data_IF_196803992575
#
_entry.id   IF_196803992575
#
_cell.length_a   1.000
_cell.length_b   1.000
_cell.length_c   1.000
_cell.angle_alpha   90.00
_cell.angle_beta   90.00
_cell.angle_gamma   90.00
#
_symmetry.space_group_name_H-M   'P 1'
#
loop_
_entity.id
_entity.type
_entity.pdbx_description
1 polymer ?
#
# COMPACT_ATOMS: atom_id res chain seq x y z
N UNK A 1 -8.98 -7.34 16.52
CA UNK A 1 -7.66 -7.76 15.37
C UNK A 1 -6.95 -7.40 16.14
N UNK A 2 -6.26 -6.29 17.17
CA UNK A 2 -5.12 -6.26 18.23
C UNK A 2 -4.99 -7.41 19.84
N UNK A 3 -6.43 -8.15 19.86
CA UNK A 3 -6.48 -8.94 20.78
C UNK A 3 -6.08 -10.14 19.85
N UNK A 4 -6.53 -10.80 19.09
CA UNK A 4 -5.51 -12.15 18.10
C UNK A 4 -4.30 -11.99 17.90
N UNK A 5 -3.17 -10.70 17.75
CA UNK A 5 -2.08 -10.27 18.00
C UNK A 5 -1.30 -10.61 19.36
N UNK A 6 -1.67 -10.52 20.14
CA UNK A 6 -1.81 -10.54 21.67
C UNK A 6 -1.64 -12.10 22.23
N UNK A 7 -2.69 -12.76 21.91
CA UNK A 7 -2.95 -14.40 22.05
C UNK A 7 -2.20 -14.97 21.12
N UNK A 8 -1.54 -14.45 19.99
CA UNK A 8 -0.93 -15.56 19.23
C UNK A 8 1.00 -15.35 19.48
N UNK A 9 1.03 -14.03 20.76
CA UNK A 9 2.70 -13.81 20.46
C UNK A 9 2.70 -14.82 21.69
N UNK A 10 1.36 -15.10 23.06
CA UNK A 10 1.63 -15.93 23.79
C UNK A 10 1.75 -17.81 23.32
N UNK A 11 1.05 -18.01 22.15
CA UNK A 11 0.93 -19.49 21.82
C UNK A 11 2.16 -19.66 20.40
N UNK A 12 2.56 -19.03 20.22
CA UNK A 12 3.94 -19.63 19.62
C UNK A 12 3.41 -19.83 18.53
N UNK A 13 2.24 -19.11 17.35
CA UNK A 13 1.93 -18.97 16.62
C UNK A 13 2.61 -18.40 15.73
N UNK A 14 2.62 -18.46 14.27
CA UNK A 14 3.56 -18.38 13.50
C UNK A 14 3.03 -17.16 12.95
N UNK A 15 3.33 -15.99 13.53
CA UNK A 15 2.95 -14.69 12.91
C UNK A 15 3.53 -14.23 11.37
N UNK A 16 4.15 -14.59 10.71
CA UNK A 16 4.98 -14.74 9.83
C UNK A 16 4.01 -15.34 8.10
N UNK A 17 3.30 -16.38 8.86
CA UNK A 17 2.57 -17.05 8.49
C UNK A 17 0.86 -16.29 7.74
N UNK A 18 0.45 -16.02 9.80
CA UNK A 18 -0.97 -15.11 9.72
C UNK A 18 -0.50 -14.01 8.58
N UNK A 19 0.50 -12.99 9.06
CA UNK A 19 1.07 -12.08 8.29
C UNK A 19 0.73 -11.83 6.71
N UNK A 20 1.49 -12.94 6.38
CA UNK A 20 1.47 -13.29 5.13
C UNK A 20 0.21 -13.64 4.24
N UNK A 21 -0.76 -14.43 5.08
CA UNK A 21 -1.91 -15.14 4.37
C UNK A 21 -2.95 -13.98 4.62
N UNK A 22 -2.94 -13.06 5.42
CA UNK A 22 -3.38 -11.79 5.28
C UNK A 22 -3.26 -10.90 4.51
N UNK A 23 -1.49 -10.50 4.19
CA UNK A 23 -1.39 -9.96 3.05
C UNK A 23 -1.78 -10.71 1.46
N UNK A 24 -1.84 -12.04 1.44
CA UNK A 24 -1.97 -12.57 0.05
C UNK A 24 -3.81 -11.92 -0.17
N UNK A 25 -4.66 -12.61 0.79
CA UNK A 25 -6.00 -12.57 0.98
C UNK A 25 -6.65 -10.78 0.87
N UNK A 26 -5.85 -9.73 1.14
CA UNK A 26 -6.20 -8.28 0.99
C UNK A 26 -5.77 -8.45 -0.02
N UNK A 27 -4.92 -8.93 -1.08
CA UNK A 27 -3.93 -8.63 -2.67
C UNK A 27 -5.12 -9.47 -3.33
N UNK A 28 -5.50 -10.27 -3.24
CA UNK A 28 -6.68 -11.26 -4.06
C UNK A 28 -7.69 -10.77 -3.86
N UNK A 29 -8.86 -9.76 -2.78
CA UNK A 29 -9.66 -9.36 -2.86
C UNK A 29 -9.59 -8.34 -3.63
N UNK A 30 -8.37 -7.11 -3.53
CA UNK A 30 -8.18 -5.72 -4.33
C UNK A 30 -7.91 -5.98 -5.48
N UNK A 31 -7.56 -7.45 -6.29
CA UNK A 31 -7.23 -7.65 -7.63
C UNK A 31 -8.44 -7.49 -8.45
N UNK A 32 -9.72 -7.74 -8.23
CA UNK A 32 -10.61 -7.71 -9.49
C UNK A 32 -10.82 -5.98 -9.20
N UNK A 33 -10.57 -5.35 -7.89
CA UNK A 33 -10.84 -3.82 -8.41
C UNK A 33 -9.72 -3.22 -9.31
N UNK A 34 -8.71 -3.73 -9.07
CA UNK A 34 -7.42 -2.98 -9.67
C UNK A 34 -7.42 -3.42 -11.72
N UNK A 35 -8.01 -4.35 -11.56
CA UNK A 35 -8.43 -4.97 -13.20
C UNK A 35 -9.23 -4.21 -13.91
N UNK A 36 -10.68 -3.69 -13.05
CA UNK A 36 -11.44 -3.25 -13.28
C UNK A 36 -11.04 -1.58 -13.48
N UNK A 37 -10.37 -1.09 -12.55
CA UNK A 37 -10.16 0.46 -12.68
C UNK A 37 -9.32 0.68 -13.44
N UNK A 38 -8.21 -0.60 -13.49
CA UNK A 38 -6.90 -0.02 -14.67
C UNK A 38 -7.32 -0.29 -16.30
N UNK A 39 -8.47 -1.44 -16.56
CA UNK A 39 -8.51 -1.52 -18.24
C UNK A 39 -9.81 -0.40 -18.32
N UNK A 40 -10.78 0.17 -17.75
CA UNK A 40 -12.35 0.55 -18.13
C UNK A 40 -12.05 1.96 -16.84
N UNK A 41 -11.02 2.31 -16.14
CA UNK A 41 -11.32 3.63 -15.37
C UNK A 41 -12.15 4.92 -16.24
N UNK A 42 -11.44 5.60 -17.15
CA UNK A 42 -11.58 6.56 -17.76
C UNK A 42 -13.55 6.56 -18.14
N UNK A 43 -13.58 5.18 -18.70
CA UNK A 43 -15.17 5.07 -19.42
C UNK A 43 -15.85 5.02 -17.85
N UNK A 44 -15.37 4.02 -17.24
CA UNK A 44 -16.32 4.16 -15.41
C UNK A 44 -16.57 5.20 -15.41
N UNK A 45 -15.54 6.41 -15.33
CA UNK A 45 -15.89 7.45 -14.73
C UNK A 45 -16.34 8.49 -15.40
N UNK A 46 -15.96 7.99 -16.84
CA UNK A 46 -17.18 9.11 -17.52
C UNK A 46 -18.80 8.84 -17.74
N UNK A 47 -18.93 7.20 -17.96
CA UNK A 47 -20.36 7.10 -17.68
C UNK A 47 -20.86 6.99 -16.51
N UNK A 48 -20.25 7.27 -15.05
CA UNK A 48 -21.10 7.46 -14.18
C UNK A 48 -21.38 8.85 -13.80
N UNK A 49 -20.08 9.84 -13.83
CA UNK A 49 -20.29 11.30 -13.23
C UNK A 49 -20.48 11.96 -14.74
N UNK A 50 -19.88 11.51 -16.05
CA UNK A 50 -20.34 12.50 -17.22
C UNK A 50 -18.72 12.51 -17.65
N UNK A 51 -18.77 13.47 -19.34
CA UNK A 51 -17.60 13.15 -19.93
C UNK A 51 -16.49 14.21 -19.67
N UNK A 52 -16.84 15.04 -18.79
CA UNK A 52 -15.75 15.99 -18.34
C UNK A 52 -14.88 15.32 -17.04
N UNK A 53 -15.60 13.67 -16.81
CA UNK A 53 -14.49 12.46 -15.73
C UNK A 53 -13.87 11.97 -15.89
N UNK A 54 -13.95 11.78 -17.78
CA UNK A 54 -12.55 10.57 -18.17
C UNK A 54 -11.09 11.06 -17.58
N UNK A 55 -10.80 12.49 -17.32
CA UNK A 55 -9.81 12.51 -16.76
C UNK A 55 -9.26 12.28 -15.49
N UNK A 56 -10.03 12.24 -14.89
CA UNK A 56 -10.09 11.45 -13.63
C UNK A 56 -10.17 10.16 -13.24
N UNK A 57 -11.06 9.59 -14.27
CA UNK A 57 -10.56 7.85 -14.49
C UNK A 57 -8.99 7.45 -14.90
N UNK A 58 -8.48 8.57 -15.75
CA UNK A 58 -6.72 8.38 -16.19
C UNK A 58 -6.35 8.36 -14.93
N UNK A 59 -6.73 9.25 -13.70
CA UNK A 59 -5.75 9.14 -12.26
C UNK A 59 -5.97 8.14 -11.99
N UNK A 60 -6.86 7.57 -11.54
CA UNK A 60 -7.38 6.60 -10.78
C UNK A 60 -6.94 5.43 -11.47
N UNK A 61 -6.56 5.25 -12.45
CA UNK A 61 -5.42 4.18 -13.32
C UNK A 61 -4.31 4.29 -12.28
N UNK A 62 -3.61 4.76 -12.15
CA UNK A 62 -2.62 4.91 -11.42
C UNK A 62 -2.50 4.70 -9.79
N UNK A 63 -3.75 6.05 -9.17
CA UNK A 63 -4.01 5.28 -7.91
C UNK A 63 -4.97 4.04 -7.17
N UNK A 64 -5.13 2.78 -7.99
CA UNK A 64 -6.16 1.58 -7.56
C UNK A 64 -4.42 1.59 -7.47
N UNK A 65 -3.72 1.51 -7.95
CA UNK A 65 -2.02 0.52 -7.65
C UNK A 65 -1.83 0.56 -6.37
N UNK A 66 -1.27 1.97 -5.95
CA UNK A 66 -1.18 2.59 -4.78
C UNK A 66 -2.09 2.28 -3.17
N UNK A 67 -3.66 2.24 -3.71
CA UNK A 67 -4.58 1.75 -3.30
C UNK A 67 -4.35 0.43 -2.72
N UNK A 68 -4.12 -0.06 -3.48
CA UNK A 68 -4.17 -2.26 -3.72
C UNK A 68 -3.12 -1.98 -2.58
N UNK A 69 -1.96 -1.96 -3.11
CA UNK A 69 -0.45 -1.98 -1.94
C UNK A 69 -0.99 -1.38 -0.76
N UNK A 70 -1.67 -0.59 -0.36
CA UNK A 70 -1.83 0.01 0.74
C UNK A 70 -2.54 -0.47 1.23
N UNK A 71 -3.43 -0.87 0.95
CA UNK A 71 -4.65 -1.79 1.53
C UNK A 71 -3.82 -3.69 1.99
N UNK A 72 -2.85 -3.69 1.04
CA UNK A 72 -1.72 -5.28 1.76
C UNK A 72 -0.95 -4.49 2.79
N UNK A 73 -0.52 -3.60 3.12
CA UNK A 73 0.58 -2.88 3.89
C UNK A 73 -0.13 -3.14 5.35
N UNK A 74 -1.75 -2.75 5.33
CA UNK A 74 -2.28 -2.91 6.89
C UNK A 74 -1.75 -4.11 7.78
N UNK A 75 -1.70 -5.80 7.02
CA UNK A 75 -1.00 -6.55 8.06
C UNK A 75 -0.15 -6.24 8.76
N UNK A 76 0.86 -5.82 7.60
CA UNK A 76 2.00 -5.34 8.24
C UNK A 76 2.35 -4.24 9.30
N UNK A 77 1.61 -3.54 8.99
CA UNK A 77 1.87 -2.20 10.29
C UNK A 77 1.18 -2.66 11.23
N UNK A 78 0.10 -3.78 11.85
CA UNK A 78 -0.79 -3.78 12.78
C UNK A 78 0.39 -4.78 13.54
N UNK A 79 1.29 -5.29 13.24
CA UNK A 79 1.74 -6.65 13.62
C UNK A 79 3.69 -5.74 14.11
N UNK A 80 4.19 -4.53 13.44
CA UNK A 80 4.61 -3.76 14.10
C UNK A 80 5.07 -3.08 15.46
N UNK A 81 4.07 -3.06 16.40
CA UNK A 81 3.47 -2.64 17.59
C UNK A 81 3.81 -3.77 18.27
N UNK A 82 3.24 -5.44 17.99
CA UNK A 82 3.27 -6.23 18.47
C UNK A 82 4.57 -6.96 18.81
N UNK A 83 5.51 -6.84 17.68
CA UNK A 83 6.94 -6.75 18.06
C UNK A 83 8.08 -5.72 18.08
N UNK A 84 7.48 -4.39 18.84
CA UNK A 84 8.06 -3.48 19.20
C UNK A 84 8.64 -2.49 18.32
N UNK A 85 8.28 -3.05 16.83
CA UNK A 85 9.06 -1.88 15.97
C UNK A 85 8.51 -0.51 15.30
N UNK A 86 8.30 -0.03 16.50
CA UNK A 86 7.34 1.36 16.40
C UNK A 86 7.89 2.30 15.73
N UNK A 87 9.45 2.31 16.28
CA UNK A 87 10.38 3.32 15.99
C UNK A 87 10.46 3.49 14.45
N UNK A 88 10.94 2.17 13.94
CA UNK A 88 11.15 1.74 12.48
C UNK A 88 9.97 2.34 12.08
N UNK A 89 8.88 2.10 11.97
CA UNK A 89 7.24 2.47 11.28
C UNK A 89 7.57 4.12 11.16
N UNK A 90 7.66 4.33 12.25
CA UNK A 90 7.55 5.93 12.46
C UNK A 90 8.88 6.39 11.45
N UNK A 91 10.16 6.55 11.28
CA UNK A 91 10.82 6.37 10.68
C UNK A 91 10.33 6.48 9.14
N UNK A 92 10.33 4.80 9.18
CA UNK A 92 9.87 4.74 7.43
C UNK A 92 9.12 5.78 7.09
N UNK A 93 7.46 5.87 8.01
CA UNK A 93 6.92 6.95 7.30
C UNK A 93 6.84 8.63 6.91
N UNK A 94 8.14 8.79 7.74
CA UNK A 94 8.49 10.41 7.63
C UNK A 94 9.09 10.24 6.86
N UNK A 95 10.02 9.20 6.24
CA UNK A 95 10.66 9.54 4.91
C UNK A 95 9.96 9.08 3.68
N UNK A 96 9.35 7.87 4.10
CA UNK A 96 8.17 8.06 2.80
C UNK A 96 7.51 9.03 2.30
N UNK A 97 6.90 9.91 3.39
CA UNK A 97 5.79 10.93 3.46
C UNK A 97 6.86 12.20 2.55
N UNK A 98 8.12 12.30 3.21
CA UNK A 98 8.98 13.12 2.58
C UNK A 98 9.23 12.72 1.48
N UNK A 99 9.42 11.68 1.17
CA UNK A 99 9.54 11.16 -0.54
C UNK A 99 8.79 12.05 -1.37
N UNK A 100 7.38 11.26 -1.29
CA UNK A 100 5.94 11.29 -1.75
C UNK A 100 6.19 13.08 -2.10
N UNK A 101 5.86 13.68 -1.24
CA UNK A 101 6.00 15.35 -0.98
C UNK A 101 7.45 15.67 -1.98
N UNK A 102 8.69 15.63 -2.07
CA UNK A 102 9.57 15.78 -3.05
C UNK A 102 9.25 15.49 -4.23
N UNK A 103 8.77 14.35 -4.59
CA UNK A 103 8.35 14.04 -5.71
C UNK A 103 7.45 14.63 -6.39
N UNK A 104 5.84 15.01 -5.63
CA UNK A 104 4.81 15.95 -6.32
C UNK A 104 5.71 17.23 -6.21
N UNK A 105 6.39 18.00 -5.30
CA UNK A 105 6.86 19.72 -6.03
C UNK A 105 8.20 19.74 -6.75
N UNK A 106 8.84 18.49 -7.53
CA UNK A 106 9.64 18.56 -8.40
C UNK A 106 8.56 18.45 -9.73
N UNK A 107 8.09 17.15 -9.88
CA UNK A 107 7.12 17.01 -11.01
C UNK A 107 5.95 18.02 -11.06
N UNK A 108 5.68 18.32 -10.27
CA UNK A 108 4.45 19.59 -10.92
C UNK A 108 4.95 20.71 -11.69
N UNK A 109 6.16 20.35 -11.57
CA UNK A 109 6.61 22.14 -12.57
C UNK A 109 6.60 21.42 -14.14
N UNK A 110 6.88 20.41 -14.49
CA UNK A 110 6.30 19.96 -15.79
C UNK A 110 4.76 19.96 -16.16
N UNK A 111 4.11 20.73 -15.78
CA UNK A 111 2.73 21.07 -15.96
C UNK A 111 1.72 20.23 -16.59
N UNK A 112 1.99 18.66 -16.72
CA UNK A 112 1.68 17.39 -16.91
C UNK A 112 1.16 16.92 -15.05
N UNK A 113 -0.15 17.00 -15.20
CA UNK A 113 -1.04 16.57 -13.78
C UNK A 113 -0.86 15.21 -13.54
N UNK A 114 -1.41 14.18 -15.29
CA UNK A 114 -1.38 12.56 -15.16
C UNK A 114 0.28 11.99 -14.98
N UNK A 115 1.23 13.05 -14.96
CA UNK A 115 2.47 12.25 -14.77
C UNK A 115 2.65 12.52 -12.85
N UNK A 116 2.43 13.75 -12.84
CA UNK A 116 2.53 13.83 -11.30
C UNK A 116 1.83 13.06 -10.35
N UNK A 117 0.72 12.45 -10.97
CA UNK A 117 -0.29 11.64 -9.88
C UNK A 117 1.10 10.17 -10.17
N UNK A 118 1.16 9.67 -11.55
CA UNK A 118 1.73 8.91 -11.48
C UNK A 118 2.98 8.48 -10.72
N UNK A 119 4.01 9.52 -10.89
CA UNK A 119 5.15 9.50 -10.25
C UNK A 119 4.36 9.07 -8.54
N UNK A 120 3.78 10.06 -7.82
CA UNK A 120 3.26 10.02 -6.97
C UNK A 120 3.09 8.15 -6.68
N UNK A 121 2.12 7.77 -7.43
CA UNK A 121 1.41 6.78 -6.76
C UNK A 121 2.76 5.48 -7.36
N UNK A 122 3.87 5.47 -8.08
CA UNK A 122 4.81 4.68 -7.65
C UNK A 122 5.62 4.88 -6.83
N UNK A 123 6.13 6.16 -6.62
CA UNK A 123 6.61 6.47 -5.17
C UNK A 123 5.90 5.31 -3.88
N UNK A 124 4.76 5.81 -3.72
CA UNK A 124 4.10 5.18 -2.56
C UNK A 124 3.49 3.73 -2.64
N UNK A 125 3.63 2.94 -3.94
CA UNK A 125 3.75 1.89 -4.20
C UNK A 125 5.08 1.42 -3.77
N UNK A 126 6.54 1.80 -4.07
CA UNK A 126 7.12 1.52 -3.53
C UNK A 126 7.25 1.27 -2.21
N UNK A 127 7.69 2.83 -1.50
CA UNK A 127 7.14 2.82 -0.18
C UNK A 127 6.68 1.03 0.81
N UNK A 128 5.14 1.33 0.05
CA UNK A 128 4.52 0.12 1.07
C UNK A 128 4.67 -0.95 0.80
N UNK A 129 5.30 -1.55 -0.71
CA UNK A 129 6.04 -2.91 -0.62
C UNK A 129 6.99 -2.94 0.18
N UNK A 130 7.84 -1.96 0.01
CA UNK A 130 9.36 -2.01 1.00
C UNK A 130 8.78 -1.91 2.54
N UNK A 131 7.94 -1.85 2.97
CA UNK A 131 7.44 -1.83 4.16
C UNK A 131 6.92 -3.13 4.32
N UNK A 132 6.07 -3.65 3.83
CA UNK A 132 5.97 -5.04 3.44
C UNK A 132 6.72 -5.98 3.67
N UNK A 133 7.77 -6.28 2.75
CA UNK A 133 8.93 -6.81 2.59
C UNK A 133 9.70 -6.88 3.66
N UNK A 134 9.94 -5.54 4.39
CA UNK A 134 10.82 -5.61 5.68
C UNK A 134 10.37 -5.91 6.46
N UNK A 135 9.03 -5.61 7.28
CA UNK A 135 8.10 -6.60 8.00
C UNK A 135 8.22 -8.23 7.59
N UNK A 136 7.80 -8.54 6.49
CA UNK A 136 7.81 -10.27 6.61
C UNK A 136 9.31 -10.44 6.81
N UNK A 137 10.06 -10.16 6.11
CA UNK A 137 11.41 -10.33 6.38
C UNK A 137 11.94 -10.49 7.95
N UNK A 138 11.70 -9.86 8.37
CA UNK A 138 11.74 -9.13 10.46
C UNK A 138 11.29 -10.43 11.19
N UNK A 139 10.08 -10.98 10.65
CA UNK A 139 9.41 -12.04 11.30
C UNK A 139 10.01 -13.38 11.03
N UNK A 140 9.94 -13.74 9.52
CA UNK A 140 10.70 -14.73 8.97
C UNK A 140 12.07 -15.00 9.63
N UNK A 141 13.07 -14.06 10.13
CA UNK A 141 14.43 -14.16 11.08
C UNK A 141 13.73 -14.39 12.37
N UNK A 142 12.64 -13.73 13.18
CA UNK A 142 12.54 -14.19 14.51
C UNK A 142 12.10 -15.54 14.27
N UNK A 143 11.36 -16.18 12.97
CA UNK A 143 10.72 -18.03 13.33
C UNK A 143 12.14 -18.91 12.94
N UNK A 144 13.16 -18.03 12.46
CA UNK A 144 14.29 -19.24 12.29
C UNK A 144 15.30 -19.17 13.41
N UNK A 145 15.43 -17.77 14.36
CA UNK A 145 15.94 -18.25 15.99
C UNK A 145 15.44 -18.68 16.82
#
# INVERSE_FOLDING_TARGET
MYQRFVEADHQNQNLYSICLKATLLMAGVMLPFVVVILVWGPVLFEWVFGPEWQIAGHYARWLVLWVAVSFCNVPAVVVIPVIGLNRFLLVFEVLSTSARIGVLLIVTQMLEAELAIAAFAIVACASNAILILSVLRRLKKMKNS
#
